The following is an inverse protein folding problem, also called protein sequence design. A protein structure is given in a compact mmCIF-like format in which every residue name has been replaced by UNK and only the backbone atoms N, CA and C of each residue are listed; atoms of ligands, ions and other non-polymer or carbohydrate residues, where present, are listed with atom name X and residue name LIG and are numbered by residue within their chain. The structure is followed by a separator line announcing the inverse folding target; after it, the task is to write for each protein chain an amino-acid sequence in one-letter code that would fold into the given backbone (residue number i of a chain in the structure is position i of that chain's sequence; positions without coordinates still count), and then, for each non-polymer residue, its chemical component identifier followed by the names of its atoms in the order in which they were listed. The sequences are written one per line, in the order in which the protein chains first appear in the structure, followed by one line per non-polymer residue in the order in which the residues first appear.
data_IF_641692810793
#
_entry.id   IF_641692810793
#
_cell.length_a   1.000
_cell.length_b   1.000
_cell.length_c   1.000
_cell.angle_alpha   90.00
_cell.angle_beta   90.00
_cell.angle_gamma   90.00
#
_symmetry.space_group_name_H-M   'P 1'
#
loop_
_entity.id
_entity.type
_entity.pdbx_description
1 polymer ?
#
# COMPACT_ATOMS: atom_id res chain seq x y z
N UNK A 1 4.42 -2.85 18.41
CA UNK A 1 3.42 -2.51 17.82
C UNK A 1 4.65 -1.21 17.21
N UNK A 2 4.18 -0.92 15.94
CA UNK A 2 4.50 0.21 15.08
C UNK A 2 3.86 1.38 14.35
N UNK A 3 3.77 2.57 14.87
CA UNK A 3 2.37 2.97 13.58
C UNK A 3 2.82 3.55 12.85
N UNK A 4 2.04 4.06 11.45
CA UNK A 4 2.64 4.43 10.24
C UNK A 4 3.20 5.67 10.42
N UNK A 5 4.09 6.05 9.69
CA UNK A 5 5.22 6.83 9.56
C UNK A 5 4.77 7.75 8.64
N UNK A 6 3.63 8.59 8.74
CA UNK A 6 2.85 9.42 7.07
C UNK A 6 4.06 10.62 6.56
N UNK A 7 5.39 10.54 7.35
CA UNK A 7 6.65 11.42 7.33
C UNK A 7 7.37 10.71 5.81
N UNK A 8 7.27 9.35 5.89
CA UNK A 8 8.33 8.32 5.41
C UNK A 8 7.76 7.19 4.95
N UNK A 9 6.43 6.99 4.30
CA UNK A 9 5.21 6.25 3.86
C UNK A 9 5.09 6.25 2.39
N UNK A 10 4.49 4.88 1.81
CA UNK A 10 3.98 4.89 0.52
C UNK A 10 2.94 6.30 -0.15
N UNK A 11 2.60 6.79 1.02
CA UNK A 11 1.91 8.09 0.07
C UNK A 11 2.88 9.18 -0.43
N UNK A 12 3.79 9.29 0.72
CA UNK A 12 5.21 10.23 0.44
C UNK A 12 5.84 9.79 -0.80
N UNK A 13 6.23 8.30 -0.60
CA UNK A 13 6.62 7.98 -1.91
C UNK A 13 5.79 8.00 -3.31
N UNK A 14 5.00 8.10 -2.95
CA UNK A 14 4.00 8.02 -4.29
C UNK A 14 3.84 9.86 -4.53
N UNK A 15 3.63 10.64 -3.96
CA UNK A 15 3.59 11.72 -4.12
C UNK A 15 5.09 12.38 -4.57
N UNK A 16 6.15 12.09 -4.17
CA UNK A 16 7.24 12.25 -4.61
C UNK A 16 7.16 11.97 -6.53
N UNK A 17 6.54 11.00 -6.57
CA UNK A 17 6.31 10.42 -8.17
C UNK A 17 5.55 10.88 -8.86
N UNK A 18 4.34 11.62 -8.42
CA UNK A 18 3.15 12.70 -8.75
C UNK A 18 4.26 13.85 -9.07
N UNK A 19 4.84 14.18 -8.25
CA UNK A 19 5.21 15.57 -8.11
C UNK A 19 6.63 15.46 -9.29
N UNK A 20 7.15 14.72 -9.42
CA UNK A 20 8.30 14.26 -10.03
C UNK A 20 7.90 14.67 -11.87
N UNK A 21 6.77 13.96 -12.08
CA UNK A 21 6.10 13.67 -13.41
C UNK A 21 5.41 14.76 -13.85
N UNK A 22 5.32 15.74 -12.67
CA UNK A 22 4.46 16.94 -13.27
C UNK A 22 2.82 17.44 -12.81
N UNK A 23 2.88 15.99 -12.07
CA UNK A 23 1.25 16.13 -11.38
C UNK A 23 1.36 16.82 -10.10
N UNK A 24 0.19 17.18 -9.28
CA UNK A 24 0.29 17.99 -8.56
C UNK A 24 -0.49 16.89 -7.30
N UNK A 25 0.99 16.58 -6.24
CA UNK A 25 0.43 15.83 -5.29
C UNK A 25 -0.44 16.28 -4.47
N UNK A 26 -1.08 15.29 -3.61
CA UNK A 26 -2.24 15.69 -2.30
C UNK A 26 -1.20 15.85 -1.05
N UNK A 27 0.40 15.30 -0.97
CA UNK A 27 0.69 15.32 0.36
C UNK A 27 2.36 15.67 0.22
N UNK A 28 3.19 15.71 1.45
CA UNK A 28 4.98 16.07 1.04
C UNK A 28 5.66 14.67 0.45
N UNK A 29 6.48 14.76 -0.28
CA UNK A 29 6.91 13.43 -1.14
C UNK A 29 7.92 13.39 -0.32
N UNK A 30 8.63 12.34 -0.45
CA UNK A 30 9.59 11.14 0.29
C UNK A 30 10.76 11.51 0.49
N UNK A 31 11.25 12.27 1.39
CA UNK A 31 13.12 12.89 1.97
C UNK A 31 13.73 11.73 0.72
N UNK A 32 14.21 10.61 0.82
CA UNK A 32 14.91 9.58 0.55
C UNK A 32 15.03 9.50 -1.01
N UNK A 33 13.76 9.75 -2.01
CA UNK A 33 13.20 10.07 -3.13
C UNK A 33 13.93 11.12 -3.62
N UNK A 34 14.05 12.15 -2.93
CA UNK A 34 14.88 13.49 -3.45
C UNK A 34 16.18 14.08 -3.64
N UNK A 35 16.83 12.88 -2.17
CA UNK A 35 18.12 12.45 -1.78
C UNK A 35 18.58 11.48 -3.20
N UNK A 36 17.97 10.74 -3.16
CA UNK A 36 17.91 9.80 -4.64
C UNK A 36 18.14 10.46 -5.82
N UNK A 37 17.43 10.79 -6.18
CA UNK A 37 16.95 12.11 -7.35
C UNK A 37 18.30 12.85 -7.81
N UNK A 38 18.55 13.52 -6.68
CA UNK A 38 19.66 14.64 -6.72
C UNK A 38 20.75 14.21 -6.62
N UNK A 39 21.28 12.74 -6.06
CA UNK A 39 22.09 12.17 -6.52
C UNK A 39 22.78 11.67 -7.93
N UNK A 40 21.61 11.04 -8.39
CA UNK A 40 21.14 11.31 -10.03
C UNK A 40 21.33 12.49 -11.21
N UNK A 41 21.83 13.45 -10.06
CA UNK A 41 21.60 14.82 -11.22
C UNK A 41 20.34 14.93 -11.92
N UNK A 42 19.03 14.75 -11.07
CA UNK A 42 17.95 15.07 -11.44
C UNK A 42 17.67 15.86 -10.42
N UNK A 43 16.51 16.78 -11.22
CA UNK A 43 15.56 17.74 -10.53
C UNK A 43 14.39 17.46 -10.01
N UNK A 44 14.08 16.58 -8.51
CA UNK A 44 13.14 16.18 -7.60
C UNK A 44 12.14 18.45 -7.86
N UNK A 45 11.27 18.31 -8.07
CA UNK A 45 10.36 19.65 -7.69
C UNK A 45 9.15 18.82 -6.86
N UNK A 46 9.77 19.43 -5.64
CA UNK A 46 8.74 19.48 -4.69
C UNK A 46 7.37 20.91 -5.20
N UNK A 47 6.16 20.91 -4.66
CA UNK A 47 5.53 22.10 -4.81
C UNK A 47 5.57 22.48 -3.31
N UNK A 48 6.04 23.81 -3.07
CA UNK A 48 6.31 24.38 -1.81
C UNK A 48 5.09 24.29 -1.16
N UNK A 49 4.94 23.86 0.13
CA UNK A 49 3.89 23.92 0.98
C UNK A 49 3.22 25.43 1.24
N UNK A 50 1.95 25.93 0.92
CA UNK A 50 1.86 27.31 1.33
C UNK A 50 1.52 28.13 2.94
N UNK A 51 2.35 26.96 3.55
CA UNK A 51 2.60 27.67 5.40
C UNK A 51 4.15 28.22 5.59
N UNK A 52 4.94 28.40 4.20
CA UNK A 52 6.24 29.68 5.19
C UNK A 52 6.18 30.49 4.24
N UNK A 53 4.71 31.85 4.22
CA UNK A 53 5.38 33.04 3.88
C UNK A 53 6.33 33.99 4.87
N UNK A 54 7.60 34.05 4.43
CA UNK A 54 8.02 35.28 5.51
C UNK A 54 9.30 35.10 5.75
N UNK A 55 10.30 34.64 4.76
CA UNK A 55 11.33 35.26 4.79
C UNK A 55 12.16 35.09 3.22
N UNK A 56 12.27 35.95 2.23
CA UNK A 56 13.08 36.23 1.05
C UNK A 56 14.30 35.90 1.34
N UNK A 57 14.88 35.20 1.24
CA UNK A 57 16.33 34.80 0.87
C UNK A 57 16.87 34.39 -0.69
N UNK A 58 17.05 35.83 -1.54
CA UNK A 58 17.80 35.50 -2.55
C UNK A 58 18.59 34.65 -2.75
N UNK A 59 18.61 33.40 -3.08
CA UNK A 59 19.56 32.74 -3.56
C UNK A 59 19.29 32.52 -4.97
N UNK A 60 20.36 33.21 -5.26
CA UNK A 60 20.92 33.23 -6.66
C UNK A 60 21.55 32.00 -7.10
N UNK A 61 20.40 31.14 -7.67
CA UNK A 61 21.53 29.58 -7.85
C UNK A 61 21.28 29.87 -9.75
N UNK A 62 22.43 29.90 -10.56
CA UNK A 62 22.78 30.58 -11.84
C UNK A 62 22.07 29.28 -12.98
N UNK A 63 20.84 29.92 -13.44
CA UNK A 63 20.12 29.17 -14.15
C UNK A 63 21.33 28.53 -15.24
N UNK A 64 21.61 27.53 -15.69
CA UNK A 64 22.57 27.00 -16.42
C UNK A 64 22.85 24.99 -16.01
N UNK A 65 21.97 24.67 -15.82
CA UNK A 65 22.34 22.82 -15.95
C UNK A 65 20.77 22.40 -16.19
N UNK A 66 21.01 21.79 -17.62
CA UNK A 66 19.66 20.85 -18.37
C UNK A 66 19.29 20.21 -17.85
N UNK A 67 18.62 19.71 -16.36
CA UNK A 67 18.59 18.52 -15.62
C UNK A 67 18.09 17.54 -16.04
N UNK A 68 18.20 16.70 -17.17
CA UNK A 68 17.42 15.86 -17.86
C UNK A 68 16.86 15.25 -16.55
N UNK A 69 15.18 15.37 -17.02
CA UNK A 69 14.11 14.10 -16.23
C UNK A 69 14.69 12.95 -16.76
N UNK A 70 13.84 11.94 -16.05
CA UNK A 70 14.06 10.40 -16.39
C UNK A 70 12.67 10.03 -17.78
N UNK A 71 13.47 9.69 -18.83
CA UNK A 71 11.77 9.90 -19.55
C UNK A 71 10.77 8.63 -19.01
N UNK A 72 11.00 7.69 -18.94
CA UNK A 72 10.59 6.41 -18.00
C UNK A 72 10.79 6.80 -16.42
N UNK A 73 9.49 6.82 -15.90
CA UNK A 73 9.29 5.86 -14.32
C UNK A 73 8.62 5.13 -14.13
N UNK A 74 9.03 3.54 -13.79
CA UNK A 74 8.48 2.68 -13.71
C UNK A 74 7.81 2.34 -12.37
N UNK A 75 7.18 2.22 -11.56
CA UNK A 75 7.13 1.43 -10.11
C UNK A 75 6.25 0.15 -10.40
N UNK A 76 6.84 -0.72 -9.54
CA UNK A 76 6.99 -2.17 -9.49
C UNK A 76 6.49 -2.46 -7.86
N UNK A 77 5.19 -2.59 -7.65
CA UNK A 77 4.48 -2.86 -6.56
C UNK A 77 4.77 -4.52 -6.63
N UNK A 78 5.15 -5.28 -5.61
CA UNK A 78 5.14 -6.71 -5.32
C UNK A 78 4.61 -6.93 -3.98
N UNK A 79 3.33 -7.55 -3.85
CA UNK A 79 2.26 -7.75 -3.22
C UNK A 79 2.76 -8.61 -2.10
N UNK A 80 2.63 -8.03 -0.60
CA UNK A 80 2.88 -9.19 0.39
C UNK A 80 5.04 -9.08 0.55
N UNK A 81 5.43 -8.17 -0.19
CA UNK A 81 6.97 -8.23 -0.20
C UNK A 81 7.91 -7.40 0.53
N UNK A 82 7.70 -7.20 2.08
CA UNK A 82 7.97 -6.41 2.90
C UNK A 82 9.32 -6.90 3.20
N UNK A 83 10.16 -6.02 4.55
CA UNK A 83 11.77 -5.67 4.54
C UNK A 83 12.02 -7.35 4.50
N UNK A 84 11.12 -7.53 5.49
CA UNK A 84 11.40 -8.88 6.76
C UNK A 84 11.85 -10.17 5.77
N UNK A 85 10.42 -10.05 4.51
CA UNK A 85 11.04 -11.59 3.69
C UNK A 85 11.60 -11.11 2.70
N UNK A 86 12.46 -10.31 1.87
CA UNK A 86 13.33 -9.47 1.40
C UNK A 86 14.25 -10.45 1.74
N UNK A 87 14.97 -9.34 3.17
CA UNK A 87 15.94 -9.34 3.97
C UNK A 87 16.21 -10.81 4.38
N UNK A 88 15.52 -11.85 4.47
CA UNK A 88 15.79 -13.42 4.71
C UNK A 88 16.00 -13.98 3.78
N UNK A 89 15.38 -13.68 2.69
CA UNK A 89 15.71 -14.51 1.67
C UNK A 89 16.71 -14.48 0.32
N UNK A 90 17.04 -12.69 0.42
CA UNK A 90 18.16 -12.37 -0.27
C UNK A 90 19.27 -11.81 0.05
N UNK A 91 20.41 -12.10 -0.33
CA UNK A 91 21.85 -11.71 -0.03
C UNK A 91 21.93 -10.54 0.11
N UNK A 92 22.58 -9.53 1.16
CA UNK A 92 23.11 -8.65 1.11
C UNK A 92 23.12 -7.64 -0.47
N UNK A 93 24.71 -8.67 -1.12
CA UNK A 93 24.88 -8.59 -2.34
C UNK A 93 23.71 -8.36 -3.84
N UNK A 94 22.69 -9.30 -2.84
CA UNK A 94 21.63 -9.45 -4.51
C UNK A 94 20.84 -7.64 -4.67
N UNK A 95 20.84 -8.22 -5.94
CA UNK A 95 20.34 -6.89 -6.90
C UNK A 95 19.17 -5.75 -6.18
N UNK A 96 18.18 -6.11 -5.73
CA UNK A 96 17.21 -5.62 -5.18
C UNK A 96 17.93 -5.20 -3.83
N UNK A 97 18.53 -5.90 -2.97
CA UNK A 97 19.02 -5.48 -1.70
C UNK A 97 20.27 -4.25 -1.87
N UNK A 98 20.91 -4.36 -2.27
CA UNK A 98 21.88 -3.65 -3.00
C UNK A 98 21.70 -2.07 -3.78
N UNK A 99 20.28 -2.24 -3.83
CA UNK A 99 19.71 -1.08 -4.57
C UNK A 99 18.48 -0.60 -3.56
N UNK A 100 18.29 -1.14 -2.40
CA UNK A 100 17.71 -0.56 -1.24
C UNK A 100 18.09 0.77 -0.41
N UNK A 101 17.35 2.07 -1.10
CA UNK A 101 17.56 3.41 -0.29
C UNK A 101 17.17 3.57 1.21
N UNK A 102 15.95 3.12 1.38
CA UNK A 102 15.39 3.05 2.45
C UNK A 102 14.43 2.15 2.96
N UNK A 103 14.07 1.72 4.01
CA UNK A 103 12.80 1.15 4.40
C UNK A 103 12.22 2.32 4.82
N UNK A 104 10.38 1.81 4.62
CA UNK A 104 9.54 2.86 4.62
C UNK A 104 8.38 2.70 5.38
N UNK A 105 7.73 3.31 6.09
CA UNK A 105 6.23 3.32 5.88
C UNK A 105 4.82 2.40 5.18
N UNK A 106 4.45 1.21 5.56
CA UNK A 106 3.06 0.95 4.84
C UNK A 106 2.24 1.93 5.66
N UNK A 107 0.80 1.83 4.73
CA UNK A 107 -0.13 2.99 5.50
C UNK A 107 -0.72 1.91 6.53
N UNK A 108 -1.64 2.26 7.51
CA UNK A 108 -2.47 1.64 8.05
C UNK A 108 -4.23 1.43 7.81
N UNK A 109 -4.65 0.41 7.74
CA UNK A 109 -3.82 -0.96 7.89
C UNK A 109 -2.88 -1.20 7.05
N UNK A 110 -1.74 -2.12 6.84
CA UNK A 110 -0.75 -2.72 5.97
C UNK A 110 -1.18 -3.81 5.57
N UNK A 111 -2.42 -2.86 4.46
CA UNK A 111 -3.27 -4.53 3.51
C UNK A 111 -3.40 -4.06 1.97
N UNK A 112 -3.58 -5.32 1.51
CA UNK A 112 -3.57 -4.61 -0.33
C UNK A 112 -4.69 -3.71 -0.35
N UNK A 113 -5.75 -3.75 -0.15
CA UNK A 113 -6.73 -2.78 0.13
C UNK A 113 -6.23 -1.39 0.15
N UNK A 114 -6.20 -0.96 0.84
CA UNK A 114 -5.56 0.06 1.97
C UNK A 114 -4.48 0.73 1.40
N UNK A 115 -3.57 -0.30 0.87
CA UNK A 115 -2.03 0.43 0.70
C UNK A 115 -2.26 0.41 -0.92
N UNK A 116 -2.77 -0.42 -1.52
CA UNK A 116 -2.60 -0.22 -3.40
C UNK A 116 -3.39 1.09 -3.62
N UNK A 117 -4.41 1.04 -2.81
CA UNK A 117 -5.35 2.27 -3.41
C UNK A 117 -4.69 3.98 -2.80
N UNK A 118 -4.12 3.08 -1.77
CA UNK A 118 -3.22 4.90 -1.46
C UNK A 118 -2.15 5.03 -2.02
N UNK A 119 -1.40 4.02 -3.18
CA UNK A 119 -0.99 4.36 -4.26
C UNK A 119 -1.44 4.83 -5.45
N UNK A 120 -2.13 4.26 -5.80
CA UNK A 120 -3.16 4.43 -6.77
C UNK A 120 -3.68 5.97 -7.04
N UNK A 121 -4.10 6.06 -5.53
CA UNK A 121 -4.96 7.77 -5.69
C UNK A 121 -4.05 9.27 -5.30
N UNK A 122 -3.11 8.41 -4.10
CA UNK A 122 -2.08 9.58 -3.65
C UNK A 122 -2.53 10.03 -2.17
N UNK A 123 -3.64 9.30 -1.74
CA UNK A 123 -4.20 9.81 -0.57
C UNK A 123 -4.25 8.66 0.89
N UNK A 124 -4.02 9.08 2.15
CA UNK A 124 -4.22 8.00 3.36
C UNK A 124 -5.68 7.17 2.92
N UNK A 125 -5.33 6.19 4.03
CA UNK A 125 -6.72 5.70 4.38
C UNK A 125 -8.17 6.13 4.71
N UNK A 126 -7.70 7.46 5.33
CA UNK A 126 -8.40 8.04 5.94
C UNK A 126 -9.38 8.67 4.99
N UNK A 127 -8.56 9.44 3.82
CA UNK A 127 -9.38 10.42 2.51
C UNK A 127 -9.74 9.50 1.81
N UNK A 128 -8.74 8.16 1.58
CA UNK A 128 -9.97 7.37 0.07
C UNK A 128 -10.95 6.80 0.86
N UNK A 129 -11.27 6.43 2.00
CA UNK A 129 -11.91 5.50 2.43
C UNK A 129 -12.01 4.05 2.18
N UNK A 130 -10.83 3.61 1.98
CA UNK A 130 -11.05 1.89 1.31
C UNK A 130 -9.96 1.16 2.55
N UNK A 131 -10.20 1.14 3.71
CA UNK A 131 -9.75 0.54 5.17
C UNK A 131 -9.34 -1.08 4.94
N UNK A 132 -9.62 -1.57 4.51
CA UNK A 132 -9.15 -3.41 4.21
C UNK A 132 -10.34 -4.38 3.26
N UNK A 133 -10.24 -5.28 3.06
CA UNK A 133 -10.74 -6.30 2.23
C UNK A 133 -12.46 -6.15 2.36
N UNK A 134 -12.58 -6.26 3.84
CA UNK A 134 -14.57 -6.01 3.95
C UNK A 134 -14.54 -4.73 4.77
N UNK A 135 -15.84 -4.23 4.31
CA UNK A 135 -16.01 -3.22 4.96
C UNK A 135 -17.13 -2.82 5.16
N UNK A 136 -18.16 -2.64 6.42
CA UNK A 136 -19.56 -1.92 6.17
C UNK A 136 -19.41 -0.66 5.66
N UNK A 137 -20.49 -1.28 4.65
CA UNK A 137 -21.42 -0.21 3.53
C UNK A 137 -22.99 0.53 4.02
N UNK A 138 -22.64 1.51 4.83
CA UNK A 138 -23.84 1.58 5.19
C UNK A 138 -25.27 1.97 4.52
N UNK A 139 -24.66 2.44 3.07
CA UNK A 139 -25.94 2.43 1.92
C UNK A 139 -26.65 1.31 1.81
N UNK A 140 -26.06 -0.24 1.68
CA UNK A 140 -26.25 -1.09 1.38
C UNK A 140 -26.71 -2.11 2.62
N UNK A 141 -26.34 -1.34 4.25
CA UNK A 141 -26.40 -2.13 5.25
C UNK A 141 -25.86 -3.25 5.32
N UNK A 142 -24.46 -3.74 5.28
CA UNK A 142 -24.05 -4.90 4.86
C UNK A 142 -22.77 -4.60 4.69
N UNK A 143 -21.60 -6.21 5.28
CA UNK A 143 -20.62 -5.70 5.09
C UNK A 143 -20.20 -6.87 3.44
N UNK A 144 -19.27 -6.04 2.85
CA UNK A 144 -19.27 -5.74 1.18
C UNK A 144 -17.42 -6.45 1.37
N UNK A 145 -16.80 -7.14 0.68
CA UNK A 145 -15.52 -7.64 -0.10
C UNK A 145 -15.24 -6.49 -1.13
N UNK A 146 -14.19 -5.63 -0.82
CA UNK A 146 -14.65 -4.58 -1.65
C UNK A 146 -14.20 -4.75 -3.31
N UNK A 147 -12.95 -5.53 -3.29
CA UNK A 147 -12.07 -5.71 -4.37
C UNK A 147 -13.29 -6.84 -5.68
N UNK A 148 -13.28 -7.99 -4.86
CA UNK A 148 -14.11 -8.77 -5.44
C UNK A 148 -15.75 -8.65 -6.05
N UNK A 149 -16.09 -7.34 -4.72
CA UNK A 149 -17.86 -7.27 -4.86
C UNK A 149 -18.80 -8.01 -4.65
N UNK A 150 -18.41 -8.36 -3.53
CA UNK A 150 -19.51 -9.22 -3.20
C UNK A 150 -19.55 -8.97 -1.13
N UNK A 151 -21.04 -9.76 -0.81
CA UNK A 151 -21.19 -9.64 0.57
C UNK A 151 -20.09 -10.56 0.99
N UNK A 152 -19.98 -10.03 2.33
CA UNK A 152 -18.79 -11.37 3.11
C UNK A 152 -18.91 -12.41 3.43
N UNK A 153 -20.21 -12.75 4.16
CA UNK A 153 -20.96 -13.87 4.62
C UNK A 153 -20.99 -14.98 3.34
N UNK A 154 -22.08 -14.69 1.94
CA UNK A 154 -22.66 -15.09 1.42
C UNK A 154 -21.72 -15.22 -0.07
N UNK A 155 -21.06 -14.70 0.14
CA UNK A 155 -20.08 -13.96 -1.40
C UNK A 155 -20.75 -14.17 -2.57
N UNK A 156 -22.03 -13.81 -2.49
CA UNK A 156 -22.86 -13.76 -3.70
C UNK A 156 -22.52 -11.92 -4.41
N UNK A 157 -22.81 -11.28 -5.11
CA UNK A 157 -22.36 -10.12 -6.00
C UNK A 157 -23.42 -9.20 -4.41
N UNK A 158 -22.36 -7.77 -4.71
CA UNK A 158 -23.21 -6.94 -3.62
C UNK A 158 -23.99 -6.14 -4.12
N UNK A 159 -23.94 -5.92 -5.60
CA UNK A 159 -24.67 -4.68 -6.41
C UNK A 159 -23.96 -5.17 -8.12
N UNK A 160 -25.11 -4.81 -8.56
CA UNK A 160 -24.80 -4.64 -10.36
C UNK A 160 -23.84 -3.46 -10.70
N UNK A 161 -23.68 -2.85 -9.96
CA UNK A 161 -22.33 -1.69 -9.63
C UNK A 161 -20.73 -2.01 -8.71
N UNK A 162 -20.21 -1.06 -9.03
CA UNK A 162 -18.60 -1.34 -8.06
C UNK A 162 -19.02 -0.16 -7.00
N UNK A 163 -19.19 -1.14 -5.46
CA UNK A 163 -19.85 -0.70 -4.82
C UNK A 163 -18.54 0.51 -4.00
N UNK A 164 -17.43 -0.09 -4.07
CA UNK A 164 -16.02 0.60 -3.28
C UNK A 164 -16.08 2.12 -4.73
N UNK A 165 -16.10 1.97 -5.70
CA UNK A 165 -15.97 3.23 -6.34
C UNK A 165 -16.98 4.53 -6.70
N UNK A 166 -18.25 3.26 -6.36
CA UNK A 166 -19.82 4.31 -6.01
C UNK A 166 -19.59 5.37 -5.23
N UNK A 167 -19.43 4.50 -3.58
CA UNK A 167 -19.55 5.48 -2.33
C UNK A 167 -18.02 5.75 -1.82
N UNK A 168 -16.73 5.34 -2.58
CA UNK A 168 -15.68 5.43 -1.95
C UNK A 168 -14.71 5.86 -3.47
N UNK A 169 -15.24 7.74 -4.16
CA UNK A 169 -14.30 7.38 -5.54
C UNK A 169 -13.02 8.06 -5.11
N UNK A 170 -12.31 8.25 -5.80
CA UNK A 170 -10.92 8.68 -5.95
C UNK A 170 -10.35 8.87 -7.24
N UNK A 171 -9.99 10.30 -7.39
CA UNK A 171 -8.91 10.41 -8.79
C UNK A 171 -7.38 9.79 -8.88
N UNK A 172 -7.56 9.23 -9.72
CA UNK A 172 -6.72 8.12 -9.77
C UNK A 172 -5.53 9.07 -9.89
N UNK A 173 -4.41 7.85 -9.53
CA UNK A 173 -2.59 8.86 -9.94
C UNK A 173 -2.37 9.06 -11.19
N UNK A 174 -2.99 8.51 -12.32
CA UNK A 174 -3.25 8.27 -13.44
C UNK A 174 -3.77 9.33 -13.98
N UNK A 175 -4.83 9.75 -13.41
CA UNK A 175 -5.18 10.87 -14.19
C UNK A 175 -4.39 12.30 -13.32
N UNK A 176 -3.81 11.96 -12.62
CA UNK A 176 -3.20 13.67 -11.74
C UNK A 176 -1.78 13.76 -12.83
N UNK A 177 -1.35 12.65 -12.92
CA UNK A 177 0.16 12.74 -14.03
C UNK A 177 -0.44 13.25 -15.11
N UNK A 178 -1.38 12.64 -16.11
CA UNK A 178 -1.77 13.07 -17.24
C UNK A 178 -2.18 14.24 -17.22
N UNK A 179 -3.11 15.05 -16.46
CA UNK A 179 -3.85 16.43 -16.46
C UNK A 179 -2.15 17.55 -16.26
N UNK A 180 -0.76 16.57 -15.71
CA UNK A 180 0.38 17.50 -15.53
C UNK A 180 0.63 17.47 -17.07
N UNK A 181 0.21 17.03 -18.15
CA UNK A 181 0.95 16.88 -19.07
C UNK A 181 2.18 16.40 -20.04
N UNK A 182 3.14 16.32 -19.08
CA UNK A 182 4.69 16.18 -19.04
C UNK A 182 4.68 14.38 -19.52
N UNK A 183 3.78 13.64 -18.74
CA UNK A 183 3.59 12.15 -18.57
C UNK A 183 2.72 11.75 -19.09
N UNK A 184 2.78 10.70 -19.89
CA UNK A 184 1.54 9.49 -19.91
C UNK A 184 1.72 7.80 -18.90
N UNK A 185 0.62 8.27 -18.09
CA UNK A 185 0.51 7.34 -17.27
C UNK A 185 -0.52 6.11 -17.69
N UNK A 186 0.29 4.63 -17.34
CA UNK A 186 -0.15 3.57 -17.14
C UNK A 186 -0.03 2.62 -16.38
N UNK A 187 -1.11 1.88 -16.28
CA UNK A 187 -1.13 0.47 -15.38
C UNK A 187 -0.92 -0.89 -15.84
N UNK A 188 0.00 -1.64 -15.83
CA UNK A 188 0.41 -2.90 -15.86
C UNK A 188 0.00 -4.00 -14.95
N UNK A 189 -1.23 -4.80 -15.19
CA UNK A 189 -1.30 -5.64 -14.27
C UNK A 189 -2.32 -7.25 -15.43
N UNK A 190 -3.18 -7.44 -14.08
CA UNK A 190 -4.24 -8.44 -14.87
C UNK A 190 -5.54 -7.73 -14.82
N UNK A 191 -5.54 -6.68 -14.36
CA UNK A 191 -7.10 -5.00 -14.01
C UNK A 191 -6.01 -3.92 -14.73
N UNK A 192 -5.25 -3.51 -14.86
CA UNK A 192 -4.60 -2.45 -15.44
C UNK A 192 -5.33 -1.84 -16.77
N UNK A 193 -4.83 -0.70 -17.23
CA UNK A 193 -4.99 -0.25 -18.36
C UNK A 193 -4.44 -1.00 -19.59
N UNK A 194 -3.17 -1.41 -18.98
CA UNK A 194 -2.23 -3.02 -19.88
C UNK A 194 -2.52 -4.06 -19.30
N UNK A 195 -3.89 -5.08 -20.00
CA UNK A 195 -3.55 -6.06 -19.18
C UNK A 195 -2.68 -7.45 -19.48
N UNK A 196 -2.22 -7.53 -18.58
CA UNK A 196 -1.04 -8.92 -18.81
C UNK A 196 -1.69 -9.95 -17.94
N UNK A 197 -1.52 -11.09 -18.37
CA UNK A 197 -2.61 -12.56 -17.96
C UNK A 197 -0.77 -13.51 -17.21
N UNK A 198 0.52 -13.42 -17.27
CA UNK A 198 1.68 -13.59 -16.85
C UNK A 198 2.59 -13.16 -16.47
N UNK A 199 3.85 -13.78 -16.03
CA UNK A 199 4.92 -12.81 -15.64
C UNK A 199 5.93 -12.28 -17.15
N UNK A 200 5.80 -13.25 -17.97
CA UNK A 200 6.56 -12.92 -19.32
C UNK A 200 5.85 -11.68 -20.18
N UNK A 201 4.34 -11.64 -20.26
CA UNK A 201 3.81 -10.86 -20.66
C UNK A 201 4.19 -9.04 -20.18
N UNK A 202 3.78 -8.98 -18.31
CA UNK A 202 3.84 -8.59 -17.50
C UNK A 202 5.37 -7.51 -18.17
N UNK A 203 6.56 -9.03 -17.97
CA UNK A 203 8.16 -7.56 -18.40
C UNK A 203 7.74 -7.28 -20.11
N UNK A 204 7.79 -7.93 -20.51
CA UNK A 204 7.83 -7.61 -22.34
C UNK A 204 7.02 -6.35 -22.33
N UNK A 205 5.72 -5.96 -21.65
CA UNK A 205 5.04 -4.72 -21.99
C UNK A 205 5.71 -3.43 -21.10
N UNK A 206 6.50 -4.18 -20.19
CA UNK A 206 7.21 -2.99 -18.95
C UNK A 206 8.27 -2.22 -20.27
N UNK A 207 9.23 -3.16 -20.95
CA UNK A 207 10.24 -2.70 -21.80
C UNK A 207 9.54 -1.88 -22.86
N UNK A 208 8.24 -2.89 -24.10
CA UNK A 208 7.87 -2.04 -24.32
C UNK A 208 7.29 -0.95 -24.31
N UNK A 209 6.71 -0.54 -23.55
CA UNK A 209 5.99 0.98 -23.01
C UNK A 209 7.25 1.85 -22.83
N UNK A 210 8.43 1.14 -22.19
CA UNK A 210 9.49 2.53 -21.98
C UNK A 210 9.91 2.86 -23.24
N UNK A 211 10.22 2.06 -24.19
CA UNK A 211 10.71 2.05 -25.72
C UNK A 211 9.61 2.90 -26.64
N UNK A 212 8.53 3.18 -26.36
CA UNK A 212 7.69 4.11 -27.09
C UNK A 212 8.06 5.67 -26.87
N UNK A 213 7.33 6.41 -27.81
CA UNK A 213 7.94 8.24 -27.71
C UNK A 213 6.91 9.12 -26.35
N UNK A 214 7.68 9.70 -26.23
CA UNK A 214 7.26 10.88 -24.80
C UNK A 214 7.57 10.07 -23.22
N UNK A 215 7.43 11.05 -22.27
CA UNK A 215 7.61 10.50 -20.75
C UNK A 215 6.72 9.73 -20.40
N UNK A 216 6.87 8.55 -19.59
CA UNK A 216 6.01 8.08 -18.97
C UNK A 216 5.96 7.15 -17.76
N UNK A 217 5.07 7.34 -17.01
CA UNK A 217 4.67 6.79 -15.28
C UNK A 217 4.00 5.36 -15.89
N UNK A 218 4.79 4.40 -15.29
CA UNK A 218 4.30 2.79 -15.71
C UNK A 218 4.31 2.02 -14.16
N UNK A 219 3.27 2.48 -13.81
CA UNK A 219 2.73 1.10 -12.42
C UNK A 219 2.53 -0.51 -12.85
N UNK A 220 3.47 -1.31 -12.13
CA UNK A 220 3.06 -2.64 -12.45
C UNK A 220 2.29 -3.32 -11.17
N UNK A 221 1.90 -3.95 -11.41
CA UNK A 221 1.06 -4.28 -9.63
C UNK A 221 1.49 -5.92 -10.09
N UNK A 222 1.74 -7.17 -9.32
CA UNK A 222 2.17 -8.21 -9.15
C UNK A 222 1.61 -8.87 -7.80
N UNK A 223 0.89 -9.78 -8.08
CA UNK A 223 0.04 -10.53 -7.04
C UNK A 223 1.15 -11.58 -5.97
N UNK A 224 1.99 -11.73 -6.12
CA UNK A 224 3.36 -12.45 -5.56
C UNK A 224 3.89 -11.56 -4.90
N UNK A 225 5.02 -11.88 -3.68
CA UNK A 225 4.24 -13.33 -2.89
C UNK A 225 3.57 -13.56 -2.14
N UNK A 226 2.74 -12.34 -2.33
CA UNK A 226 0.99 -12.45 -1.01
C UNK A 226 0.58 -13.85 -0.83
N UNK A 227 -0.03 -13.91 -2.32
CA UNK A 227 -0.90 -15.16 -2.43
C UNK A 227 -0.46 -16.62 -1.90
N UNK A 228 1.26 -16.50 -2.07
CA UNK A 228 1.87 -17.86 -1.67
C UNK A 228 2.31 -17.88 0.08
N UNK A 229 2.47 -16.94 0.84
CA UNK A 229 2.80 -16.64 1.59
C UNK A 229 1.18 -16.91 2.31
N UNK A 230 0.02 -16.36 2.21
CA UNK A 230 -1.27 -16.61 2.78
C UNK A 230 -1.44 -18.39 2.74
N UNK A 231 -1.24 -19.05 1.81
CA UNK A 231 -0.90 -20.83 2.13
C UNK A 231 -0.42 -21.41 2.38
N UNK A 232 0.60 -20.60 2.03
CA UNK A 232 1.95 -21.65 1.70
C UNK A 232 2.99 -21.73 3.29
N UNK A 233 2.49 -20.09 4.24
CA UNK A 233 3.16 -19.63 4.88
C UNK A 233 4.52 -18.59 4.82
N UNK A 234 4.88 -17.59 5.23
CA UNK A 234 5.99 -16.90 5.03
C UNK A 234 7.19 -16.70 4.61
N UNK A 235 7.73 -17.74 5.11
CA UNK A 235 9.23 -18.46 5.51
C UNK A 235 9.37 -19.91 4.82
N UNK A 236 7.80 -20.68 3.72
CA UNK A 236 8.33 -21.21 3.28
C UNK A 236 9.14 -21.22 2.15
N UNK A 237 10.06 -22.88 1.35
CA UNK A 237 9.91 -22.30 0.32
C UNK A 237 10.11 -22.09 -0.99
N UNK A 238 8.84 -22.16 -1.47
CA UNK A 238 7.76 -21.76 -2.68
C UNK A 238 7.98 -20.00 -2.48
N UNK A 239 7.87 -19.25 -1.33
CA UNK A 239 8.66 -18.09 -1.09
C UNK A 239 9.65 -17.37 -1.62
N UNK A 240 10.36 -18.40 -0.56
CA UNK A 240 11.79 -17.87 -0.80
C UNK A 240 12.18 -17.95 -2.58
N UNK A 241 11.53 -19.20 -3.35
CA UNK A 241 11.85 -19.32 -4.52
C UNK A 241 11.55 -17.95 -5.52
N UNK A 242 10.29 -17.34 -5.17
CA UNK A 242 9.64 -16.42 -5.34
C UNK A 242 10.44 -14.96 -5.50
N UNK A 243 10.83 -14.79 -4.23
CA UNK A 243 11.20 -13.77 -4.07
C UNK A 243 13.00 -14.02 -4.64
N UNK A 244 13.46 -14.59 -5.00
CA UNK A 244 14.67 -15.09 -5.75
C UNK A 244 14.54 -14.90 -7.35
N UNK A 245 13.39 -14.97 -7.65
CA UNK A 245 12.64 -15.39 -8.86
C UNK A 245 12.55 -13.74 -9.30
N UNK A 246 12.00 -12.98 -8.28
CA UNK A 246 11.19 -11.41 -8.64
C UNK A 246 12.80 -10.63 -8.45
N UNK A 247 13.75 -11.19 -7.33
CA UNK A 247 15.17 -10.52 -7.47
C UNK A 247 16.22 -10.41 -9.24
N UNK A 248 15.90 -11.87 -9.18
CA UNK A 248 16.49 -12.14 -10.92
C UNK A 248 15.80 -11.43 -11.87
N UNK A 249 14.36 -11.39 -12.00
CA UNK A 249 13.37 -10.81 -13.10
C UNK A 249 13.58 -9.42 -13.24
N UNK A 250 13.77 -8.25 -12.10
CA UNK A 250 13.63 -7.31 -12.00
C UNK A 250 15.03 -6.92 -12.47
N UNK A 251 16.27 -7.53 -12.32
CA UNK A 251 17.75 -7.33 -12.75
C UNK A 251 17.45 -7.19 -13.84
N UNK A 252 16.78 -8.73 -14.57
CA UNK A 252 17.14 -8.58 -15.92
C UNK A 252 15.95 -7.22 -16.92
N UNK A 253 15.47 -7.17 -16.01
CA UNK A 253 14.18 -6.05 -16.89
C UNK A 253 15.07 -4.65 -17.24
N UNK A 254 15.80 -4.67 -15.46
CA UNK A 254 16.78 -3.20 -15.64
C UNK A 254 18.13 -3.51 -17.18
N UNK A 255 18.91 -4.62 -17.21
CA UNK A 255 19.68 -4.96 -18.28
C UNK A 255 18.93 -4.63 -19.26
N UNK A 256 17.82 -4.86 -19.52
CA UNK A 256 17.46 -5.14 -20.84
C UNK A 256 17.09 -3.62 -21.14
N UNK A 257 16.52 -2.68 -20.31
CA UNK A 257 16.34 -1.25 -20.59
C UNK A 257 17.62 -0.46 -20.55
N UNK A 258 18.74 -1.07 -20.21
CA UNK A 258 20.20 -0.22 -20.18
C UNK A 258 20.99 -0.88 -21.42
N UNK A 259 20.46 -1.46 -21.85
CA UNK A 259 20.77 -2.18 -23.38
C UNK A 259 20.82 -1.16 -24.29
N UNK A 260 19.19 -0.85 -24.69
CA UNK A 260 18.88 -0.01 -25.81
C UNK A 260 18.59 1.55 -24.79
N UNK A 261 19.13 2.56 -25.75
CA UNK A 261 19.10 3.86 -25.70
C UNK A 261 17.93 5.05 -25.70
N UNK A 262 16.90 3.84 -26.25
CA UNK A 262 15.40 4.37 -25.93
C UNK A 262 14.68 4.36 -25.21
N UNK A 263 15.15 3.15 -24.52
CA UNK A 263 14.91 2.75 -23.02
C UNK A 263 15.55 2.69 -21.73
N UNK A 264 16.77 3.46 -21.89
CA UNK A 264 17.73 4.01 -20.70
C UNK A 264 17.71 4.62 -19.84
N UNK A 265 17.19 5.93 -20.71
CA UNK A 265 16.08 7.37 -19.42
C UNK A 265 15.27 6.59 -18.58
N UNK A 266 15.35 5.24 -17.83
CA UNK A 266 14.37 5.04 -17.16
C UNK A 266 15.12 4.95 -15.40
N UNK A 267 14.23 5.22 -14.50
CA UNK A 267 14.14 4.82 -13.26
C UNK A 267 13.19 3.99 -13.32
N UNK A 268 13.43 2.48 -12.06
CA UNK A 268 12.83 1.19 -11.70
C UNK A 268 12.74 1.77 -10.41
N UNK A 269 11.76 2.30 -9.53
CA UNK A 269 11.03 1.35 -8.61
C UNK A 269 10.52 0.62 -7.80
N UNK A 270 11.00 0.04 -7.14
CA UNK A 270 10.39 -1.08 -6.44
C UNK A 270 10.17 -0.92 -5.11
N UNK A 271 8.72 -1.35 -4.50
CA UNK A 271 7.96 -1.25 -3.15
C UNK A 271 7.43 -2.91 -3.15
N UNK A 272 6.65 -2.61 -1.97
CA UNK A 272 5.34 -3.63 -1.66
C UNK A 272 4.40 -2.86 -1.08
N UNK A 273 3.37 -3.37 -0.97
CA UNK A 273 2.40 -2.56 0.00
C UNK A 273 2.00 -3.06 1.45
N UNK A 274 2.88 -3.69 1.79
CA UNK A 274 2.76 -4.48 3.13
C UNK A 274 3.84 -5.94 3.34
N UNK A 275 4.10 -6.28 4.54
CA UNK A 275 4.69 -7.15 4.77
C UNK A 275 4.09 -8.41 5.76
N UNK A 276 4.45 -9.51 5.81
CA UNK A 276 3.40 -10.43 6.35
C UNK A 276 4.26 -11.54 7.38
N UNK A 277 3.16 -11.88 8.54
CA UNK A 277 3.78 -12.80 9.63
C UNK A 277 3.57 -14.28 9.48
N UNK A 278 3.72 -15.19 9.87
CA UNK A 278 3.00 -16.56 10.71
C UNK A 278 1.94 -16.50 11.70
N UNK A 279 0.75 -16.51 11.68
CA UNK A 279 -0.45 -16.37 12.72
C UNK A 279 -0.97 -17.75 12.75
N UNK A 280 -1.77 -17.64 14.01
CA UNK A 280 -2.53 -18.54 14.66
C UNK A 280 -3.99 -17.85 14.36
N UNK A 281 -4.51 -18.74 13.77
CA UNK A 281 -6.45 -18.30 13.83
C UNK A 281 -7.10 -18.88 15.03
N UNK A 282 -7.88 -17.66 15.57
CA UNK A 282 -8.56 -17.57 16.70
C UNK A 282 -9.72 -17.10 15.59
N UNK A 283 -11.04 -18.30 16.43
CA UNK A 283 -12.22 -18.18 15.04
C UNK A 283 -12.66 -17.12 16.43
N UNK A 284 -13.94 -16.58 16.16
CA UNK A 284 -14.92 -15.43 17.08
C UNK A 284 -16.03 -16.33 17.53
N UNK A 285 -16.41 -17.14 16.28
CA UNK A 285 -17.86 -17.83 16.90
C UNK A 285 -17.79 -18.95 17.65
N UNK A 286 -16.39 -19.41 18.21
CA UNK A 286 -16.06 -19.92 19.29
C UNK A 286 -15.54 -19.65 20.03
N UNK A 287 -15.74 -18.27 20.85
CA UNK A 287 -15.96 -17.17 22.05
C UNK A 287 -17.07 -16.37 22.31
N UNK A 288 -18.09 -17.14 22.61
CA UNK A 288 -19.32 -16.37 22.66
C UNK A 288 -19.14 -15.11 23.59
N UNK A 289 -18.07 -15.12 24.49
CA UNK A 289 -18.04 -13.87 25.31
C UNK A 289 -17.91 -12.98 24.49
N UNK A 290 -17.49 -13.28 23.30
CA UNK A 290 -17.27 -11.88 22.62
C UNK A 290 -18.34 -11.79 21.18
N UNK A 291 -18.51 -13.01 20.74
CA UNK A 291 -19.14 -13.13 18.91
C UNK A 291 -20.95 -12.51 19.76
N UNK A 292 -21.61 -13.21 21.09
CA UNK A 292 -22.41 -12.27 21.19
C UNK A 292 -22.70 -11.19 21.71
N UNK A 293 -21.32 -10.32 22.07
CA UNK A 293 -21.28 -8.66 22.45
C UNK A 293 -21.80 -8.18 20.68
N UNK A 294 -21.15 -8.55 19.11
CA UNK A 294 -21.07 -8.06 18.56
C UNK A 294 -22.56 -8.16 17.59
N UNK A 295 -22.32 -6.86 16.95
CA UNK A 295 -24.02 -6.24 16.23
C UNK A 295 -23.87 -7.05 14.86
N UNK A 296 -22.56 -7.48 14.25
CA UNK A 296 -22.47 -7.73 13.18
C UNK A 296 -20.99 -8.54 12.76
N UNK A 297 -20.30 -9.53 12.18
CA UNK A 297 -19.61 -9.70 11.47
C UNK A 297 -18.36 -8.78 11.44
N UNK A 298 -16.90 -9.09 12.17
CA UNK A 298 -16.53 -7.97 11.96
C UNK A 298 -15.60 -7.50 10.70
N UNK A 299 -15.23 -6.40 10.38
CA UNK A 299 -14.63 -6.05 9.21
C UNK A 299 -13.09 -5.68 8.92
N UNK A 300 -12.74 -4.98 7.78
CA UNK A 300 -11.31 -4.56 8.06
C UNK A 300 -10.46 -6.09 7.49
N UNK A 301 -9.90 -6.22 8.60
CA UNK A 301 -9.20 -7.52 8.33
C UNK A 301 -9.11 -8.60 9.33
N UNK A 302 -8.85 -9.29 9.50
CA UNK A 302 -8.38 -10.59 10.94
C UNK A 302 -7.60 -9.93 11.82
N UNK A 303 -6.59 -8.92 11.59
CA UNK A 303 -5.35 -8.88 12.70
C UNK A 303 -5.63 -7.24 12.53
N UNK A 304 -6.16 -6.36 11.90
CA UNK A 304 -7.13 -5.17 12.52
C UNK A 304 -8.64 -5.13 12.01
N UNK A 305 -9.55 -5.81 13.45
CA UNK A 305 -10.83 -6.00 13.37
C UNK A 305 -11.57 -4.79 13.37
N UNK A 306 -12.35 -4.29 12.94
CA UNK A 306 -13.81 -3.24 13.06
C UNK A 306 -14.37 -3.94 13.79
N UNK A 307 -15.07 -3.56 15.16
CA UNK A 307 -15.83 -4.00 15.81
C UNK A 307 -17.22 -3.11 16.37
N UNK A 308 -18.32 -4.00 15.33
CA UNK A 308 -19.94 -2.77 15.92
C UNK A 308 -20.10 -4.02 17.21
N UNK A 309 -20.39 -3.33 18.73
CA UNK A 309 -20.56 -3.75 19.39
C UNK A 309 -21.94 -3.25 19.40
N UNK A 310 -22.75 -4.51 20.64
CA UNK A 310 -23.94 -4.54 20.86
C UNK A 310 -24.05 -2.84 21.67
N UNK A 311 -25.17 -1.81 22.06
CA UNK A 311 -25.25 -0.74 22.36
C UNK A 311 -25.31 -1.20 23.96
N UNK A 312 -26.06 -2.56 24.82
CA UNK A 312 -26.02 -2.76 25.87
C UNK A 312 -24.51 -3.43 26.62
N UNK A 313 -23.60 -3.94 25.64
CA UNK A 313 -22.25 -4.25 25.63
C UNK A 313 -20.82 -3.23 25.77
N UNK A 314 -21.29 -2.36 25.25
CA UNK A 314 -20.00 -1.42 24.84
C UNK A 314 -19.51 -0.85 25.93
N UNK A 315 -20.04 -0.74 27.37
CA UNK A 315 -19.03 -0.45 28.17
C UNK A 315 -18.03 -1.73 28.91
N UNK A 316 -18.51 -2.90 28.87
CA UNK A 316 -18.40 -4.18 29.45
C UNK A 316 -17.13 -5.12 28.22
N UNK A 317 -17.30 -4.57 27.12
CA UNK A 317 -16.38 -5.07 26.02
C UNK A 317 -15.20 -4.88 26.31
N UNK A 318 -14.47 -3.99 26.54
CA UNK A 318 -13.42 -4.19 26.22
C UNK A 318 -12.80 -4.55 27.63
N UNK A 319 -13.18 -4.91 28.87
CA UNK A 319 -12.54 -5.55 29.86
C UNK A 319 -12.79 -7.30 29.29
N UNK A 320 -13.87 -7.73 28.66
CA UNK A 320 -13.57 -8.47 28.75
C UNK A 320 -12.44 -9.17 27.34
N UNK A 321 -13.11 -8.18 26.36
CA UNK A 321 -11.61 -8.01 25.15
C UNK A 321 -10.20 -8.34 25.49
N UNK A 322 -9.80 -7.44 26.47
CA UNK A 322 -8.89 -7.85 26.96
C UNK A 322 -8.05 -8.50 27.79
N UNK A 323 -8.95 -9.05 28.92
CA UNK A 323 -9.16 -10.41 29.54
C UNK A 323 -8.42 -12.02 28.38
N UNK A 324 -9.02 -11.91 27.09
CA UNK A 324 -8.98 -12.71 26.15
C UNK A 324 -7.80 -12.45 25.58
N UNK A 325 -7.40 -11.07 24.64
CA UNK A 325 -6.56 -11.06 23.66
C UNK A 325 -5.10 -9.69 23.91
N UNK A 326 -5.16 -9.21 25.60
CA UNK A 326 -4.57 -8.11 25.67
C UNK A 326 -2.78 -8.38 25.46
N UNK A 327 -2.61 -9.44 25.04
CA UNK A 327 -0.93 -9.34 24.70
C UNK A 327 -0.70 -9.74 23.38
N UNK A 328 -1.90 -10.11 22.67
CA UNK A 328 -1.90 -9.97 21.06
C UNK A 328 -2.36 -8.92 20.07
N UNK A 329 -3.53 -8.19 20.92
CA UNK A 329 -3.97 -7.10 20.23
C UNK A 329 -4.00 -5.63 20.85
N UNK A 330 -3.89 -4.56 20.53
CA UNK A 330 -4.29 -3.30 21.02
C UNK A 330 -5.94 -3.03 20.78
N UNK A 331 -6.82 -2.90 21.79
CA UNK A 331 -7.92 -2.36 21.38
C UNK A 331 -8.18 -1.01 21.78
N UNK A 332 -8.37 -0.52 20.19
CA UNK A 332 -8.99 0.94 20.76
C UNK A 332 -10.28 1.08 20.42
N UNK A 333 -10.89 1.94 21.37
CA UNK A 333 -11.71 3.09 21.37
C UNK A 333 -11.78 3.87 19.75
N UNK A 334 -13.43 3.88 19.15
CA UNK A 334 -12.82 4.89 18.07
C UNK A 334 -12.65 5.70 17.77
N UNK A 335 -12.69 7.21 19.03
CA UNK A 335 -12.10 7.94 19.48
C UNK A 335 -10.64 8.18 19.88
N UNK A 336 -10.22 7.05 20.62
CA UNK A 336 -8.46 6.76 20.36
C UNK A 336 -8.08 6.40 19.29
N UNK A 337 -8.62 5.64 18.30
CA UNK A 337 -7.83 5.55 16.80
C UNK A 337 -7.74 6.52 16.26
N UNK A 338 -8.84 7.33 16.10
CA UNK A 338 -8.80 8.80 15.95
C UNK A 338 -7.69 9.29 16.04
N UNK A 339 -7.90 9.90 17.25
CA UNK A 339 -6.94 10.37 17.83
C UNK A 339 -5.55 10.60 18.02
N UNK A 340 -5.38 8.90 17.23
CA UNK A 340 -3.86 8.05 17.19
C UNK A 340 -3.56 8.84 15.97
N UNK A 341 -4.48 8.75 15.07
CA UNK A 341 -4.15 9.03 13.46
C UNK A 341 -3.84 7.94 12.71
N UNK A 342 -4.13 7.02 12.89
CA UNK A 342 -3.16 5.41 12.48
C UNK A 342 -4.30 5.39 10.97
N UNK A 343 -4.62 5.52 10.68
CA UNK A 343 -5.39 5.81 9.62
C UNK A 343 -4.59 7.11 8.66
N UNK A 344 -4.17 8.09 8.69
CA UNK A 344 -4.14 9.10 8.40
C UNK A 344 -4.61 10.47 9.13
N UNK A 345 -4.50 11.46 9.05
CA UNK A 345 -4.71 12.99 9.54
C UNK A 345 -6.36 13.09 9.41
N UNK A 346 -7.08 13.15 10.68
CA UNK A 346 -8.05 13.08 10.33
C UNK A 346 -8.50 14.85 10.46
N UNK A 347 -7.84 15.58 10.14
CA UNK A 347 -7.72 17.06 10.49
C UNK A 347 -7.78 17.34 8.50
N UNK A 348 -7.71 16.49 7.81
CA UNK A 348 -7.56 16.84 6.23
C UNK A 348 -9.10 17.37 5.81
N UNK A 349 -8.50 17.78 5.18
CA UNK A 349 -9.87 18.63 4.01
C UNK A 349 -10.27 18.05 2.98
N UNK A 350 -9.37 16.89 2.90
CA UNK A 350 -9.81 15.36 1.83
C UNK A 350 -10.25 14.02 2.83
N UNK A 351 -10.51 14.53 3.85
CA UNK A 351 -11.17 13.26 4.63
C UNK A 351 -12.61 12.69 3.81
N UNK A 352 -12.49 11.41 3.76
CA UNK A 352 -13.88 10.62 3.01
C UNK A 352 -14.89 10.70 4.30
N UNK A 353 -15.88 11.25 4.20
CA UNK A 353 -16.90 11.68 4.84
C UNK A 353 -17.91 10.65 5.61
N UNK A 354 -17.51 9.36 4.96
CA UNK A 354 -18.50 7.93 5.50
C UNK A 354 -17.30 7.39 6.91
N UNK A 355 -15.44 7.85 6.41
CA UNK A 355 -14.87 7.14 7.26
C UNK A 355 -15.22 7.32 8.65
N UNK A 356 -15.68 9.26 8.85
CA UNK A 356 -16.15 9.34 10.06
C UNK A 356 -17.08 8.94 10.56
N UNK A 357 -18.11 9.30 9.42
CA UNK A 357 -19.52 8.86 10.62
C UNK A 357 -20.10 7.37 10.13
N UNK A 358 -19.39 6.48 9.56
CA UNK A 358 -20.00 5.18 9.81
C UNK A 358 -19.07 3.75 9.04
N UNK A 359 -17.70 4.14 8.71
CA UNK A 359 -16.79 3.23 8.26
C UNK A 359 -16.14 2.84 9.59
N UNK A 360 -15.71 2.81 10.42
CA UNK A 360 -15.25 2.68 11.65
C UNK A 360 -16.43 2.31 12.79
N UNK A 361 -16.47 0.88 13.49
CA UNK A 361 -17.40 0.22 14.42
C UNK A 361 -16.96 1.11 15.65
N UNK A 362 -17.43 0.75 17.00
CA UNK A 362 -17.62 1.08 17.95
C UNK A 362 -15.92 1.01 18.80
N UNK A 363 -15.18 0.09 18.48
CA UNK A 363 -13.55 -0.26 18.57
C UNK A 363 -13.51 -0.73 17.36
N UNK A 364 -11.94 -1.17 17.46
CA UNK A 364 -11.01 -1.55 16.72
C UNK A 364 -9.31 -2.40 17.09
N UNK A 365 -9.49 -3.32 16.90
CA UNK A 365 -8.96 -4.42 17.35
C UNK A 365 -7.80 -4.10 16.66
N UNK A 366 -6.61 -3.65 16.90
CA UNK A 366 -5.36 -4.03 15.89
C UNK A 366 -3.96 -5.02 16.57
N UNK A 367 -3.58 -5.81 15.67
CA UNK A 367 -3.06 -6.99 15.96
C UNK A 367 -1.16 -6.52 16.61
N UNK A 368 -0.73 -6.97 17.27
CA UNK A 368 1.06 -6.27 18.15
C UNK A 368 1.44 -7.68 18.56
N UNK A 369 0.96 -9.06 18.00
CA UNK A 369 1.04 -9.97 18.29
C UNK A 369 1.33 -11.18 17.52
N UNK A 370 0.82 -12.62 17.13
CA UNK A 370 0.66 -13.86 16.00
C UNK A 370 -0.87 -14.10 15.62
N UNK A 371 -1.59 -13.54 16.28
CA UNK A 371 -2.98 -13.75 16.58
C UNK A 371 -3.90 -13.32 14.94
N UNK A 372 -4.81 -14.00 14.80
CA UNK A 372 -5.94 -13.36 13.61
C UNK A 372 -7.35 -13.74 14.13
N UNK A 373 -7.82 -12.39 14.23
CA UNK A 373 -9.35 -12.97 14.57
C UNK A 373 -10.19 -13.64 13.51
N UNK A 374 -10.68 -14.42 12.87
CA UNK A 374 -11.58 -14.49 11.87
C UNK A 374 -13.00 -14.78 12.64
N UNK A 375 -14.30 -14.48 11.68
CA UNK A 375 -15.32 -14.82 12.05
C UNK A 375 -16.08 -16.05 12.51
N UNK A 376 -15.66 -16.98 11.80
CA UNK A 376 -16.78 -18.29 11.34
C UNK A 376 -15.58 -19.30 10.87
N UNK A 377 -15.96 -20.28 11.37
CA UNK A 377 -15.05 -22.32 10.71
C UNK A 377 -15.65 -21.45 8.99
N UNK A 378 -16.25 -20.79 8.29
CA UNK A 378 -16.51 -20.83 6.95
C UNK A 378 -15.67 -19.91 6.62
N UNK A 379 -14.63 -19.03 7.67
CA UNK A 379 -13.96 -17.92 6.72
C UNK A 379 -12.86 -18.77 6.44
N UNK A 380 -11.78 -18.06 5.58
CA UNK A 380 -10.68 -18.77 5.18
C UNK A 380 -9.40 -18.58 6.59
N UNK A 381 -8.65 -19.74 6.10
CA UNK A 381 -7.61 -19.75 7.57
C UNK A 381 -6.19 -19.74 6.55
N UNK A 382 -5.72 -18.86 6.98
CA UNK A 382 -4.19 -18.87 6.05
C UNK A 382 -3.14 -19.41 7.39
N UNK A 383 -2.05 -19.14 6.92
CA UNK A 383 -0.98 -19.73 7.32
C UNK A 383 -0.36 -18.44 8.00
N UNK A 384 -0.31 -17.51 7.11
CA UNK A 384 0.11 -16.28 7.42
C UNK A 384 -0.32 -15.01 6.86
N UNK A 385 -0.54 -14.02 7.58
CA UNK A 385 -1.30 -12.69 7.38
C UNK A 385 -0.83 -11.36 7.68
N UNK A 386 -1.24 -10.28 7.16
CA UNK A 386 -0.71 -9.17 6.83
C UNK A 386 -2.18 -8.09 7.86
N UNK A 387 -1.75 -6.82 7.89
CA UNK A 387 -2.66 -5.92 8.41
C UNK A 387 -2.58 -5.78 10.15
N UNK A 388 -2.12 -6.37 10.54
CA UNK A 388 -1.28 -5.71 12.09
C UNK A 388 -0.45 -4.86 12.40
N UNK A 389 0.05 -4.82 13.47
CA UNK A 389 1.14 -3.29 13.75
C UNK A 389 2.49 -3.83 14.04
N UNK A 390 2.36 -4.86 13.49
CA UNK A 390 4.27 -5.37 13.52
C UNK A 390 5.17 -4.76 13.18
N UNK A 391 6.29 -5.05 13.36
CA UNK A 391 7.27 -4.50 12.41
C UNK A 391 7.70 -5.11 11.22
N UNK A 392 7.47 -6.38 11.34
CA UNK A 392 7.31 -7.00 9.94
C UNK A 392 6.42 -6.84 8.62
N UNK A 393 5.48 -6.61 9.23
CA UNK A 393 3.76 -6.10 8.47
C UNK A 393 3.87 -4.89 8.41
N UNK A 394 4.70 -3.86 8.87
CA UNK A 394 4.46 -2.58 8.59
C UNK A 394 5.27 -1.95 7.51
N UNK A 395 6.71 -2.49 7.20
CA UNK A 395 7.62 -2.18 6.60
C UNK A 395 8.07 -2.76 5.54
N UNK A 396 8.18 -1.33 4.75
CA UNK A 396 8.17 -2.16 2.88
C UNK A 396 9.53 -1.75 2.31
N UNK A 397 10.01 -2.00 1.12
CA UNK A 397 11.19 -1.53 0.95
C UNK A 397 11.16 0.04 -0.26
N UNK A 398 11.74 0.67 -0.16
CA UNK A 398 11.86 1.77 -1.04
C UNK A 398 13.46 1.42 -1.65
N UNK A 399 13.39 0.94 -3.05
CA UNK A 399 14.53 0.50 -3.74
C UNK A 399 13.93 1.07 -5.43
N UNK A 400 15.50 1.69 -5.43
CA UNK A 400 15.59 3.11 -7.06
C UNK A 400 17.02 2.46 -6.84
N UNK A 401 16.16 2.34 -8.88
CA UNK A 401 17.68 2.24 -10.00
C UNK A 401 17.42 2.97 -10.92
N UNK A 402 18.88 3.81 -11.06
CA UNK A 402 18.58 4.90 -12.27
C UNK A 402 19.47 3.79 -13.08
N UNK A 403 18.79 2.99 -13.96
CA UNK A 403 18.89 2.35 -15.51
C UNK A 403 20.05 2.81 -15.96
N UNK A 404 20.08 4.24 -16.14
CA UNK A 404 21.08 4.58 -17.18
C UNK A 404 22.39 5.11 -16.22
N UNK A 405 22.33 4.74 -15.12
CA UNK A 405 24.02 4.89 -14.38
C UNK A 405 24.09 3.11 -14.70
N UNK A 406 23.74 2.41 -15.13
CA UNK A 406 23.97 0.86 -15.07
C UNK A 406 24.96 0.68 -16.40
N UNK A 407 25.62 -0.38 -16.06
CA UNK A 407 26.77 -0.65 -17.01
C UNK A 407 26.12 -1.55 -18.25
N UNK A 408 26.80 -1.11 -19.73
CA UNK A 408 25.91 -1.68 -20.39
C UNK A 408 26.45 -2.96 -21.00
#
# INVERSE_FOLDING_TARGET
MIKPDYSASLVNLISSVIGYCGGKPYHTGLQAFETFAQKAGKKAILPETSEQSGVEQENNVSAGANTKKWKNVVLMLFDGMGIDAMNRFLEPESFLRSNLVAPISSVFPPTTTAATTSVESGLTPAEHGWLGWTLYVPELDTNVALFPNVLQDTKTQAADYRVATRFMPYKSVYDIISEGGEYRAYSVSLYGSVKVRNKKQYYKELVRLCGEAGNKYIYGYQEYPDNMMHVMGTYSRTVEATIKGINRSVRNLCRTLAADENTRNTLVIVTADHGHIPIKNVILEDIPEIHDMLLRPATIEPRACNLFVKPECREQFPAVFNTLFKDDFRLYSRDEILQEGLFGNINSDKLHPTFLESSLGDFVAVATGDKALVNSHKSHRFRSHHAGATEKEMRVPFIAIDVNAMPR
#
